data_IF_815851045423
#
_entry.id   IF_815851045423
#
_cell.length_a   1.000
_cell.length_b   1.000
_cell.length_c   1.000
_cell.angle_alpha   90.00
_cell.angle_beta   90.00
_cell.angle_gamma   90.00
#
_symmetry.space_group_name_H-M   'P 1'
#
loop_
_entity.id
_entity.type
_entity.pdbx_description
1 polymer ?
#
# COMPACT_ATOMS: atom_id res chain seq x y z
N UNK A 1 -4.64 -4.24 -16.41
CA UNK A 1 -3.99 -2.60 -15.46
C UNK A 1 -2.71 -3.07 -14.36
N UNK A 2 -1.82 -2.69 -14.83
CA UNK A 2 -0.17 -3.46 -14.22
C UNK A 2 -0.73 -2.66 -12.32
N UNK A 3 0.02 -3.63 -11.51
CA UNK A 3 0.10 -2.95 -10.01
C UNK A 3 1.30 -1.82 -9.86
N UNK A 4 1.04 -0.96 -8.93
CA UNK A 4 2.14 0.42 -8.75
C UNK A 4 2.14 0.03 -7.37
N UNK A 5 3.13 -0.20 -6.81
CA UNK A 5 3.63 -0.14 -5.74
C UNK A 5 3.58 0.67 -4.79
N UNK A 6 4.49 2.29 -5.57
CA UNK A 6 3.88 3.01 -5.16
C UNK A 6 2.59 3.70 -4.66
N UNK A 7 1.65 3.09 -5.18
CA UNK A 7 -0.11 3.82 -4.96
C UNK A 7 -0.02 2.95 -3.93
N UNK A 8 0.05 1.87 -3.94
CA UNK A 8 -0.28 0.83 -2.80
C UNK A 8 0.75 1.75 -1.56
N UNK A 9 1.49 1.99 -1.88
CA UNK A 9 2.18 2.47 -0.43
C UNK A 9 1.47 3.97 0.04
N UNK A 10 1.09 4.80 -1.11
CA UNK A 10 0.40 5.64 -0.85
C UNK A 10 -1.13 5.91 0.28
N UNK A 11 -1.48 4.85 -0.69
CA UNK A 11 -2.94 4.47 0.18
C UNK A 11 -2.94 4.01 1.21
N UNK A 12 -1.79 3.72 1.93
CA UNK A 12 -1.97 2.46 3.47
C UNK A 12 -1.63 4.06 4.06
N UNK A 13 -0.45 4.95 3.57
CA UNK A 13 0.11 6.19 4.47
C UNK A 13 -1.40 6.60 4.52
N UNK A 14 -2.08 6.80 3.54
CA UNK A 14 -3.07 8.00 3.85
C UNK A 14 -4.31 7.21 4.45
N UNK A 15 -4.63 5.94 4.80
CA UNK A 15 -5.15 5.53 5.32
C UNK A 15 -5.02 5.32 6.59
N UNK A 16 -3.68 5.87 7.36
CA UNK A 16 -3.18 5.68 8.38
C UNK A 16 -3.44 7.49 8.86
N UNK A 17 -3.28 7.80 8.26
CA UNK A 17 -3.39 9.41 8.39
C UNK A 17 -2.77 10.60 7.78
N UNK A 18 -1.77 9.71 7.20
CA UNK A 18 -0.43 11.03 6.52
C UNK A 18 -1.16 11.14 5.07
N UNK A 19 -1.76 12.35 5.09
CA UNK A 19 -2.42 12.71 3.52
C UNK A 19 -1.59 12.36 2.96
N UNK A 20 -1.40 12.15 1.22
CA UNK A 20 -0.75 12.50 0.28
C UNK A 20 -1.98 12.68 -0.79
N UNK A 21 -1.86 13.56 -1.93
CA UNK A 21 -3.29 13.97 -3.05
C UNK A 21 -2.43 12.59 -3.96
N UNK A 22 -3.48 11.98 -4.33
CA UNK A 22 -3.17 10.81 -5.61
C UNK A 22 -4.24 10.95 -6.80
N UNK A 23 -4.75 12.14 -6.70
CA UNK A 23 -5.29 12.85 -7.87
C UNK A 23 -4.56 13.17 -8.77
N UNK A 24 -3.52 13.71 -8.59
CA UNK A 24 -2.81 14.91 -9.53
C UNK A 24 -1.99 13.37 -10.37
N UNK A 25 -1.94 12.07 -9.82
CA UNK A 25 -1.15 11.39 -10.66
C UNK A 25 -1.33 9.77 -10.97
N UNK A 26 -2.66 10.07 -10.87
CA UNK A 26 -3.51 8.81 -10.35
C UNK A 26 -4.96 8.70 -10.59
N UNK A 27 -5.19 7.95 -12.00
CA UNK A 27 -7.00 7.97 -12.42
C UNK A 27 -7.97 6.85 -10.81
N UNK A 28 -9.15 7.31 -10.97
CA UNK A 28 -9.82 6.47 -9.78
C UNK A 28 -10.23 5.29 -10.14
N UNK A 29 -9.89 5.11 -11.47
CA UNK A 29 -10.02 3.80 -12.00
C UNK A 29 -8.45 2.84 -11.45
N UNK A 30 -7.26 3.32 -11.36
CA UNK A 30 -5.90 2.80 -11.27
C UNK A 30 -6.00 2.65 -9.38
N UNK A 31 -6.97 4.02 -9.16
CA UNK A 31 -7.04 3.74 -7.47
C UNK A 31 -7.91 2.63 -6.54
N UNK A 32 -9.52 2.87 -7.41
CA UNK A 32 -10.23 1.48 -7.23
C UNK A 32 -9.61 0.06 -7.43
N UNK A 33 -8.77 -0.21 -8.28
CA UNK A 33 -7.87 -1.27 -8.90
C UNK A 33 -6.84 -1.77 -7.76
N UNK A 34 -6.28 -0.30 -7.24
CA UNK A 34 -5.05 -0.72 -6.13
C UNK A 34 -6.20 -0.91 -4.45
N UNK A 35 -6.95 -0.48 -4.60
CA UNK A 35 -8.04 -0.62 -3.18
C UNK A 35 -8.57 -2.42 -3.45
N UNK A 36 -8.80 -2.61 -4.39
CA UNK A 36 -9.28 -4.40 -4.50
C UNK A 36 -8.02 -4.79 -4.79
N UNK A 37 -6.96 -4.99 -4.77
CA UNK A 37 -5.72 -5.51 -4.25
C UNK A 37 -5.52 -6.04 -2.94
N UNK A 38 -5.77 -4.58 -2.60
CA UNK A 38 -5.14 -4.53 -0.79
C UNK A 38 -6.71 -5.59 -0.11
N UNK A 39 -7.37 -5.28 -0.55
CA UNK A 39 -8.71 -6.17 -0.14
C UNK A 39 -8.33 -7.46 -0.32
N UNK A 40 -8.29 -7.87 -1.01
CA UNK A 40 -8.00 -9.31 -1.63
C UNK A 40 -6.92 -10.14 -1.06
N UNK A 41 -5.80 -9.08 -0.75
CA UNK A 41 -4.39 -9.84 0.58
C UNK A 41 -4.81 -9.37 1.28
N UNK A 42 -5.97 -8.96 2.19
CA UNK A 42 -6.13 -8.93 3.28
C UNK A 42 -5.28 -7.83 4.04
N UNK A 43 -4.69 -6.92 3.23
CA UNK A 43 -4.24 -5.82 3.99
C UNK A 43 -5.11 -4.73 4.34
N UNK A 44 -6.39 -4.56 3.94
CA UNK A 44 -7.35 -3.80 4.20
C UNK A 44 -8.87 -4.85 4.80
N UNK A 45 -9.36 -4.36 5.77
CA UNK A 45 -11.26 -4.50 5.68
C UNK A 45 -11.97 -3.24 5.01
N UNK A 46 -12.92 -3.75 4.71
CA UNK A 46 -14.09 -2.46 4.70
C UNK A 46 -15.31 -3.08 5.59
N UNK A 47 -15.99 -1.42 5.46
CA UNK A 47 -17.24 -1.55 6.42
C UNK A 47 -18.17 -0.67 5.62
N UNK A 48 -19.45 -0.28 5.91
CA UNK A 48 -20.57 0.09 5.16
C UNK A 48 -20.43 1.51 5.86
N UNK A 49 -19.95 2.82 5.91
CA UNK A 49 -20.01 3.81 6.70
C UNK A 49 -21.36 4.43 7.19
N UNK A 50 -22.59 4.47 6.64
CA UNK A 50 -23.61 4.82 6.65
C UNK A 50 -24.05 6.76 7.11
N UNK A 51 -23.08 7.14 6.48
CA UNK A 51 -22.86 8.99 6.36
C UNK A 51 -23.43 9.41 4.95
N UNK A 52 -23.45 10.47 4.83
CA UNK A 52 -24.14 10.49 3.63
C UNK A 52 -22.45 11.22 2.97
N UNK A 53 -21.96 11.98 3.77
CA UNK A 53 -20.56 12.41 3.68
C UNK A 53 -19.56 11.51 2.72
N UNK A 54 -19.32 11.39 1.72
CA UNK A 54 -18.29 10.13 1.23
C UNK A 54 -16.88 10.33 1.94
N UNK A 55 -16.72 9.01 2.43
CA UNK A 55 -14.95 9.03 2.99
C UNK A 55 -14.48 9.02 1.85
N UNK A 56 -13.16 10.19 2.25
CA UNK A 56 -12.14 10.26 1.31
C UNK A 56 -10.62 9.79 1.44
N UNK A 57 -9.84 9.44 0.14
CA UNK A 57 -8.82 8.67 0.21
C UNK A 57 -7.92 9.33 -0.81
N UNK A 58 -6.93 10.24 0.04
CA UNK A 58 -6.05 10.80 -1.15
C UNK A 58 -6.97 11.43 -2.33
N UNK A 59 -8.05 12.23 -1.80
CA UNK A 59 -8.76 13.25 -2.73
C UNK A 59 -9.52 12.39 -3.50
N UNK A 60 -9.87 10.50 -3.70
CA UNK A 60 -10.84 10.06 -4.06
C UNK A 60 -11.84 9.78 -3.14
N UNK A 61 -13.08 9.96 -3.38
CA UNK A 61 -14.31 9.67 -2.80
C UNK A 61 -14.40 7.81 -2.77
N UNK A 62 -14.89 7.36 -1.65
CA UNK A 62 -15.24 6.09 -1.19
C UNK A 62 -16.75 6.04 -0.50
N UNK A 63 -17.02 5.44 -0.83
CA UNK A 63 -18.69 4.70 -0.28
C UNK A 63 -18.14 4.02 1.38
N UNK A 64 -16.94 3.23 1.14
CA UNK A 64 -17.39 2.39 2.02
C UNK A 64 -16.05 3.25 3.14
N UNK A 65 -15.42 2.95 4.25
CA UNK A 65 -14.24 3.15 5.08
C UNK A 65 -13.52 1.94 5.37
N UNK A 66 -12.41 2.20 4.86
CA UNK A 66 -11.14 1.21 4.70
C UNK A 66 -10.46 1.14 6.44
N UNK A 67 -10.31 -0.08 7.41
CA UNK A 67 -9.09 -0.08 8.27
C UNK A 67 -8.10 -0.80 7.83
N UNK A 68 -6.64 -0.77 8.38
CA UNK A 68 -5.79 -1.33 8.15
C UNK A 68 -6.34 -2.79 8.60
N UNK A 69 -5.87 -3.98 8.59
CA UNK A 69 -5.37 -5.36 8.99
C UNK A 69 -3.73 -5.63 9.31
N UNK A 70 -3.96 -6.40 10.31
CA UNK A 70 -2.06 -6.67 11.15
C UNK A 70 -1.51 -6.70 9.90
N UNK A 71 -1.87 -7.24 8.85
CA UNK A 71 -0.89 -7.35 7.71
C UNK A 71 -0.72 -6.15 7.13
N UNK A 72 -1.21 -5.19 6.82
CA UNK A 72 -1.33 -3.74 6.40
C UNK A 72 -0.80 -2.69 7.76
N UNK A 73 -0.59 -3.20 8.73
CA UNK A 73 -0.02 -2.31 9.63
C UNK A 73 1.40 -2.94 9.22
N UNK A 74 2.08 -3.93 9.06
CA UNK A 74 2.81 -4.66 9.41
C UNK A 74 3.94 -4.20 8.41
N UNK A 75 2.94 -4.74 6.73
CA UNK A 75 3.08 -3.66 5.09
C UNK A 75 3.93 -2.28 5.63
N UNK A 76 2.65 -1.69 5.88
CA UNK A 76 3.51 -0.24 6.02
C UNK A 76 4.46 0.71 7.02
N UNK A 77 4.71 -0.26 7.95
CA UNK A 77 5.50 -0.34 9.38
C UNK A 77 6.94 -0.44 8.50
N UNK A 78 7.16 -1.26 7.37
CA UNK A 78 8.56 -1.94 6.72
C UNK A 78 8.47 -0.66 5.25
N UNK A 79 7.91 -0.13 4.68
CA UNK A 79 7.36 0.29 3.67
C UNK A 79 7.37 2.06 3.90
N UNK A 80 7.51 2.39 4.88
CA UNK A 80 7.12 4.14 5.50
C UNK A 80 8.67 4.91 4.91
N UNK A 81 9.75 4.34 5.12
CA UNK A 81 10.63 5.08 4.17
C UNK A 81 10.83 5.14 2.43
N UNK A 82 10.21 6.21 1.84
CA UNK A 82 10.17 5.68 0.35
C UNK A 82 11.66 5.76 -0.33
N UNK A 83 12.79 6.05 0.35
CA UNK A 83 14.12 5.33 -0.04
C UNK A 83 14.31 4.41 -0.12
N UNK A 84 14.08 3.92 0.91
CA UNK A 84 14.54 2.50 1.57
C UNK A 84 13.12 1.42 0.33
N UNK A 85 12.32 1.77 0.20
CA UNK A 85 11.15 1.33 -0.42
C UNK A 85 10.98 1.14 -2.12
N UNK A 86 11.84 2.01 -2.32
CA UNK A 86 12.15 2.27 -3.80
C UNK A 86 13.25 1.40 -4.05
N UNK A 87 14.50 1.09 -3.23
CA UNK A 87 15.60 0.69 -3.58
C UNK A 87 15.25 -0.79 -3.54
N UNK A 88 14.82 -1.62 -2.44
CA UNK A 88 14.01 -2.55 -2.70
C UNK A 88 13.20 -2.65 -4.35
N UNK A 89 11.72 -2.15 -4.42
CA UNK A 89 11.50 -2.44 -5.89
C UNK A 89 12.45 -2.81 -6.75
N UNK A 90 13.32 -1.44 -6.82
CA UNK A 90 14.58 -1.75 -8.07
C UNK A 90 15.27 -2.91 -8.14
N UNK A 91 15.60 -3.58 -6.77
CA UNK A 91 16.16 -4.63 -6.57
C UNK A 91 15.55 -5.91 -6.94
N UNK A 92 14.20 -5.93 -6.59
CA UNK A 92 13.10 -6.83 -7.14
C UNK A 92 12.90 -7.17 -8.67
N UNK A 93 13.44 -5.76 -9.47
CA UNK A 93 12.81 -6.11 -10.82
C UNK A 93 14.64 -5.93 -11.09
N UNK A 94 15.75 -6.20 -11.04
CA UNK A 94 16.63 -6.27 -11.50
C UNK A 94 16.79 -7.79 -11.61
N UNK A 95 16.01 -8.55 -10.52
CA UNK A 95 16.27 -10.07 -10.02
C UNK A 95 15.37 -10.42 -11.04
N UNK A 96 14.45 -10.03 -11.71
CA UNK A 96 12.85 -10.38 -12.44
C UNK A 96 12.46 -11.13 -11.74
N UNK A 97 11.82 -10.47 -10.89
CA UNK A 97 11.13 -11.37 -9.79
C UNK A 97 10.13 -10.58 -9.68
N UNK A 98 8.62 -11.47 -9.64
CA UNK A 98 7.80 -11.17 -9.46
C UNK A 98 7.09 -10.01 -8.70
N UNK A 99 6.38 -8.40 -8.71
CA UNK A 99 6.46 -7.61 -7.99
C UNK A 99 4.97 -8.12 -7.73
N UNK A 100 4.41 -8.74 -6.59
CA UNK A 100 3.53 -8.44 -5.83
C UNK A 100 3.66 -8.01 -4.40
N UNK A 101 2.49 -7.83 -3.59
CA UNK A 101 2.42 -7.60 -2.51
C UNK A 101 3.01 -7.87 -1.24
N UNK A 102 2.66 -9.38 -1.34
CA UNK A 102 2.98 -10.43 -0.44
C UNK A 102 4.62 -10.48 -0.60
N UNK A 103 5.66 -10.50 -1.67
CA UNK A 103 6.70 -10.49 -2.41
C UNK A 103 7.72 -9.58 -1.92
N UNK A 104 7.29 -7.89 -2.16
CA UNK A 104 7.38 -7.17 -1.81
C UNK A 104 7.71 -6.96 -0.17
N UNK A 105 6.87 -7.53 0.88
CA UNK A 105 6.37 -7.61 2.26
C UNK A 105 7.83 -8.45 2.62
N UNK A 106 7.88 -9.49 2.12
CA UNK A 106 8.35 -10.54 2.88
C UNK A 106 10.19 -10.10 2.13
N UNK A 107 10.36 -9.20 0.94
CA UNK A 107 11.24 -8.95 0.77
C UNK A 107 11.98 -7.63 1.86
N UNK A 108 10.68 -6.63 2.17
CA UNK A 108 11.15 -5.83 2.94
C UNK A 108 11.72 -6.12 4.37
N UNK A 109 11.21 -7.07 4.62
CA UNK A 109 11.29 -7.57 6.29
C UNK A 109 12.82 -8.53 6.08
N UNK A 110 13.03 -9.09 4.98
CA UNK A 110 14.65 -9.97 4.78
C UNK A 110 15.42 -8.46 5.21
N UNK A 111 15.48 -7.72 4.23
CA UNK A 111 16.23 -6.42 4.16
C UNK A 111 16.69 -6.11 5.62
N UNK A 112 15.27 -5.93 6.51
CA UNK A 112 15.72 -4.89 7.48
C UNK A 112 16.02 -5.84 8.74
N UNK A 113 15.67 -7.50 8.61
CA UNK A 113 16.30 -7.98 9.28
C UNK A 113 17.67 -8.19 9.24
N UNK A 114 18.50 -8.57 7.86
CA UNK A 114 19.76 -8.42 7.56
C UNK A 114 20.50 -6.71 7.86
N UNK A 115 19.72 -5.73 7.89
CA UNK A 115 20.15 -4.60 8.35
C UNK A 115 20.41 -4.21 10.47
N UNK A 116 19.53 -5.19 10.94
CA UNK A 116 19.11 -5.21 12.36
C UNK A 116 20.36 -5.98 13.19
N UNK A 117 20.86 -7.01 11.80
CA UNK A 117 21.74 -8.49 12.54
C UNK A 117 20.92 -9.27 13.46
N UNK A 118 19.64 -9.64 12.77
CA UNK A 118 18.93 -10.58 13.48
C UNK A 118 18.93 -11.80 13.08
N UNK A 119 19.65 -11.96 11.71
CA UNK A 119 19.46 -13.33 10.79
C UNK A 119 20.28 -14.04 11.66
#
# INVERSE_FOLDING_TARGET
MKRDMELIRLILLNIEGEHHDLTKDYTQEQFAFHLNLLLSGVFLTQYFHGKENPYVIGGFPCQMTFTMTWRGHDFIDVARDEGFFKSVLAELKDKAVPVTIGIVLEFLKAKIKGKLGLE
#
